data_IF_456449787707
#
_entry.id   IF_456449787707
#
_cell.length_a   1.000
_cell.length_b   1.000
_cell.length_c   1.000
_cell.angle_alpha   90.00
_cell.angle_beta   90.00
_cell.angle_gamma   90.00
#
_symmetry.space_group_name_H-M   'P 1'
#
loop_
_entity.id
_entity.type
_entity.pdbx_description
1 polymer ?
#
# COMPACT_ATOMS: atom_id res chain seq x y z
N UNK A 1 35.13 -12.99 -20.20
CA UNK A 1 35.24 -13.94 -19.39
C UNK A 1 34.62 -15.29 -19.35
N UNK A 2 35.10 -15.88 -19.80
CA UNK A 2 35.37 -17.30 -19.84
C UNK A 2 35.79 -18.40 -19.06
N UNK A 3 34.17 -19.12 -18.94
CA UNK A 3 34.56 -20.38 -18.76
C UNK A 3 35.39 -20.96 -17.48
N UNK A 4 34.96 -21.35 -16.51
CA UNK A 4 35.19 -22.78 -16.06
C UNK A 4 34.43 -23.45 -15.40
N UNK A 5 33.86 -24.69 -16.37
CA UNK A 5 33.46 -25.80 -15.62
C UNK A 5 34.35 -26.59 -15.13
N UNK A 6 34.36 -27.43 -14.13
CA UNK A 6 35.09 -28.24 -13.79
C UNK A 6 34.38 -29.38 -13.76
N UNK A 7 34.24 -30.52 -14.34
CA UNK A 7 34.05 -31.77 -14.61
C UNK A 7 35.62 -32.82 -14.38
N UNK A 8 36.17 -33.23 -13.31
CA UNK A 8 36.86 -34.49 -13.85
C UNK A 8 36.85 -35.01 -11.87
N UNK A 9 37.39 -35.92 -11.45
CA UNK A 9 37.29 -37.66 -12.34
C UNK A 9 36.95 -38.21 -11.27
N UNK A 10 36.33 -39.47 -11.27
CA UNK A 10 36.50 -40.88 -10.46
C UNK A 10 37.45 -41.22 -9.73
N UNK A 11 37.07 -41.98 -8.80
CA UNK A 11 38.12 -43.56 -8.30
C UNK A 11 39.27 -42.90 -6.92
N UNK A 12 38.61 -43.16 -6.05
CA UNK A 12 39.67 -44.11 -4.73
C UNK A 12 38.53 -44.82 -4.10
N UNK A 13 38.70 -46.00 -4.47
CA UNK A 13 38.32 -47.54 -3.55
C UNK A 13 39.52 -47.22 -2.90
N UNK A 14 39.38 -47.37 -1.55
CA UNK A 14 39.95 -48.60 -0.32
C UNK A 14 39.38 -47.59 0.91
N UNK A 15 38.68 -47.86 1.90
CA UNK A 15 38.61 -48.53 2.97
C UNK A 15 36.94 -48.71 3.86
N UNK A 16 37.34 -50.30 3.41
CA UNK A 16 35.87 -51.20 4.64
C UNK A 16 36.12 -50.27 5.84
N UNK A 17 35.26 -49.33 6.31
CA UNK A 17 34.67 -49.47 7.45
C UNK A 17 33.26 -49.34 8.02
N UNK A 18 33.03 -50.66 7.96
CA UNK A 18 32.18 -51.28 8.62
C UNK A 18 31.34 -50.60 9.69
N UNK A 19 30.38 -50.29 9.92
CA UNK A 19 29.91 -49.86 10.94
C UNK A 19 29.63 -50.98 11.87
N UNK A 20 30.32 -51.55 12.90
CA UNK A 20 29.61 -52.36 13.73
C UNK A 20 28.28 -51.93 14.45
N UNK A 21 27.37 -52.35 13.95
CA UNK A 21 25.83 -52.52 14.61
C UNK A 21 26.40 -53.24 16.07
N UNK A 22 26.33 -51.94 17.40
CA UNK A 22 26.24 -52.33 18.14
C UNK A 22 24.85 -52.43 18.15
N UNK A 23 24.42 -53.68 18.50
CA UNK A 23 22.82 -54.38 18.75
C UNK A 23 23.07 -54.21 20.16
N UNK A 24 22.27 -52.98 20.81
CA UNK A 24 22.02 -52.37 22.30
C UNK A 24 20.40 -53.50 22.07
N UNK A 25 20.79 -54.62 22.50
CA UNK A 25 19.74 -55.20 23.09
C UNK A 25 18.89 -54.73 23.76
N UNK A 26 17.66 -54.01 23.64
CA UNK A 26 16.29 -53.82 24.54
C UNK A 26 16.75 -54.57 25.46
N UNK A 27 17.28 -53.97 26.88
CA UNK A 27 17.43 -54.71 28.25
C UNK A 27 15.27 -54.78 28.36
N UNK A 28 15.61 -55.68 28.61
CA UNK A 28 13.72 -55.84 29.26
C UNK A 28 14.35 -55.72 30.26
N UNK A 29 13.54 -54.71 30.84
CA UNK A 29 13.69 -53.86 31.50
C UNK A 29 12.11 -54.96 32.02
N UNK A 30 11.73 -55.88 32.88
CA UNK A 30 11.47 -56.57 33.42
C UNK A 30 10.63 -55.54 33.89
N UNK A 31 9.44 -54.55 33.85
CA UNK A 31 8.66 -53.71 34.52
C UNK A 31 8.46 -54.25 36.25
N UNK A 32 8.60 -54.26 36.69
CA UNK A 32 8.76 -54.12 38.24
C UNK A 32 7.50 -53.38 38.08
N UNK A 33 6.18 -54.05 38.61
CA UNK A 33 4.74 -53.44 38.62
C UNK A 33 5.36 -52.92 39.88
N UNK A 34 5.98 -51.40 39.18
CA UNK A 34 5.77 -50.16 40.57
C UNK A 34 4.02 -49.94 40.35
N UNK A 35 3.02 -51.02 41.30
CA UNK A 35 1.98 -50.78 41.62
C UNK A 35 2.19 -49.06 42.13
N UNK A 36 1.89 -48.34 41.24
CA UNK A 36 1.85 -47.10 41.37
C UNK A 36 0.78 -46.80 42.87
N UNK A 37 1.56 -46.07 43.71
CA UNK A 37 0.92 -45.45 44.73
C UNK A 37 0.24 -44.66 43.88
N UNK A 38 -1.10 -44.99 43.87
CA UNK A 38 -2.53 -44.20 42.99
C UNK A 38 -2.42 -43.62 44.69
N UNK A 39 -2.50 -42.12 43.89
CA UNK A 39 -3.08 -41.50 45.31
C UNK A 39 -4.28 -42.04 45.19
N UNK A 40 -4.73 -42.27 46.15
CA UNK A 40 -6.54 -43.45 46.91
C UNK A 40 -6.51 -41.68 46.91
N UNK A 41 -7.67 -41.16 45.84
CA UNK A 41 -8.57 -39.91 46.14
C UNK A 41 -9.84 -40.96 47.13
N UNK A 42 -10.00 -39.73 48.44
CA UNK A 42 -10.79 -40.63 49.32
C UNK A 42 -11.79 -41.20 48.86
N UNK A 43 -12.30 -42.13 49.42
CA UNK A 43 -13.14 -43.47 48.38
C UNK A 43 -14.31 -42.75 48.26
N UNK A 44 -14.97 -41.46 49.40
CA UNK A 44 -15.63 -40.93 48.93
C UNK A 44 -15.71 -40.13 46.89
N UNK A 45 -14.93 -39.70 46.84
CA UNK A 45 -14.28 -38.50 45.59
C UNK A 45 -14.30 -40.18 44.64
N UNK A 46 -13.56 -40.98 44.34
CA UNK A 46 -13.82 -42.31 43.64
C UNK A 46 -15.32 -42.50 43.45
N UNK A 47 -16.28 -42.72 44.33
CA UNK A 47 -17.44 -43.39 44.03
C UNK A 47 -18.60 -41.81 43.35
N UNK A 48 -17.95 -40.73 43.86
CA UNK A 48 -18.92 -39.74 43.23
C UNK A 48 -18.31 -39.64 41.87
N UNK A 49 -16.90 -39.73 41.11
CA UNK A 49 -16.54 -39.66 40.16
C UNK A 49 -17.38 -40.86 38.71
N UNK A 50 -17.77 -42.22 39.81
CA UNK A 50 -18.35 -43.13 39.08
C UNK A 50 -19.61 -42.64 38.99
N UNK A 51 -20.19 -42.33 39.77
CA UNK A 51 -21.55 -41.76 40.11
C UNK A 51 -21.64 -40.94 38.64
N UNK A 52 -21.24 -40.07 38.54
CA UNK A 52 -20.96 -38.88 38.18
C UNK A 52 -21.01 -39.10 36.28
N UNK A 53 -19.89 -40.85 35.85
CA UNK A 53 -19.67 -40.84 34.33
C UNK A 53 -21.02 -41.82 34.16
N UNK A 54 -21.88 -42.36 34.75
CA UNK A 54 -22.96 -42.81 34.55
C UNK A 54 -23.49 -41.92 33.38
N UNK A 55 -24.95 -42.10 32.85
CA UNK A 55 -25.97 -41.43 31.75
C UNK A 55 -27.03 -41.39 33.13
N UNK A 56 -27.52 -39.99 33.10
CA UNK A 56 -28.14 -39.26 33.60
C UNK A 56 -28.03 -37.81 33.98
N UNK A 57 -29.02 -37.05 34.11
CA UNK A 57 -28.33 -35.50 34.28
C UNK A 57 -29.54 -34.89 35.55
N UNK A 58 -29.51 -36.50 36.48
CA UNK A 58 -29.98 -35.87 37.44
C UNK A 58 -29.27 -37.17 38.90
N UNK A 59 -29.27 -36.32 39.90
CA UNK A 59 -28.69 -37.37 41.27
C UNK A 59 -29.23 -38.67 41.28
N UNK A 60 -30.95 -38.21 41.30
CA UNK A 60 -31.79 -39.55 41.76
C UNK A 60 -31.78 -40.69 40.47
N UNK A 61 -31.44 -40.08 39.23
CA UNK A 61 -31.68 -41.50 37.88
C UNK A 61 -30.35 -41.82 37.70
N UNK A 62 -29.18 -40.84 38.29
CA UNK A 62 -27.67 -41.58 38.45
C UNK A 62 -27.43 -42.57 39.62
N UNK A 63 -28.29 -42.39 40.42
CA UNK A 63 -28.55 -43.51 41.55
C UNK A 63 -29.42 -44.47 41.52
N UNK A 64 -30.67 -44.19 40.92
CA UNK A 64 -31.79 -45.07 40.56
C UNK A 64 -30.78 -46.07 39.10
N UNK A 65 -30.28 -45.75 38.40
CA UNK A 65 -29.38 -46.53 37.45
C UNK A 65 -28.53 -47.48 38.19
N UNK A 66 -28.10 -47.38 39.15
CA UNK A 66 -26.87 -47.97 39.93
C UNK A 66 -27.65 -48.92 41.27
N UNK A 67 -28.87 -48.46 40.94
CA UNK A 67 -29.77 -49.29 42.20
C UNK A 67 -30.74 -50.25 41.10
N UNK A 68 -31.18 -50.21 40.17
CA UNK A 68 -31.34 -50.34 39.43
C UNK A 68 -30.76 -52.00 38.31
N UNK A 69 -29.61 -51.33 38.58
CA UNK A 69 -28.32 -52.21 37.58
C UNK A 69 -28.06 -53.26 38.56
N UNK A 70 -27.81 -52.86 39.98
CA UNK A 70 -27.64 -54.03 40.66
C UNK A 70 -28.43 -55.41 41.24
N UNK A 71 -29.37 -54.46 41.59
CA UNK A 71 -30.85 -54.85 41.75
C UNK A 71 -31.12 -56.06 40.92
N UNK A 72 -31.08 -55.55 39.47
CA UNK A 72 -31.79 -56.83 38.34
C UNK A 72 -30.42 -57.64 38.49
N UNK A 73 -29.14 -57.45 38.65
CA UNK A 73 -28.32 -58.32 38.44
C UNK A 73 -28.24 -59.42 39.59
N UNK A 74 -28.79 -59.02 40.93
CA UNK A 74 -29.07 -59.72 42.13
C UNK A 74 -29.88 -60.33 42.16
N UNK A 75 -31.13 -60.19 41.61
CA UNK A 75 -32.00 -60.40 40.66
C UNK A 75 -32.46 -61.83 40.01
N UNK A 76 -31.43 -61.58 39.26
CA UNK A 76 -31.27 -62.67 37.86
C UNK A 76 -29.51 -63.40 38.69
N UNK A 77 -29.36 -63.48 39.23
CA UNK A 77 -28.46 -64.38 40.22
C UNK A 77 -29.46 -65.25 41.15
N UNK A 78 -30.19 -64.26 41.99
CA UNK A 78 -30.87 -65.27 42.81
C UNK A 78 -32.03 -65.83 42.48
N UNK A 79 -32.66 -65.84 41.08
CA UNK A 79 -33.95 -66.73 40.49
C UNK A 79 -32.88 -67.65 39.87
N UNK A 80 -32.10 -67.46 39.81
CA UNK A 80 -31.30 -68.22 38.48
C UNK A 80 -31.44 -68.10 37.14
N UNK A 81 -32.12 -67.01 36.67
CA UNK A 81 -32.08 -66.40 35.63
C UNK A 81 -30.90 -66.42 34.78
N UNK A 82 -29.91 -66.34 35.33
CA UNK A 82 -28.36 -66.45 34.67
C UNK A 82 -27.67 -67.50 35.44
N UNK A 83 -28.04 -68.48 34.49
CA UNK A 83 -26.54 -69.55 35.22
C UNK A 83 -25.05 -69.80 34.63
N UNK A 84 -24.52 -69.57 35.20
CA UNK A 84 -22.86 -69.44 34.94
C UNK A 84 -22.61 -70.54 34.42
N UNK A 85 -22.21 -70.71 32.77
CA UNK A 85 -22.51 -71.30 32.44
C UNK A 85 -20.47 -71.51 31.70
N UNK A 86 -19.97 -72.42 30.52
CA UNK A 86 -18.46 -72.15 30.53
C UNK A 86 -18.41 -70.90 29.18
N UNK A 87 -19.89 -70.27 28.67
CA UNK A 87 -20.00 -69.74 27.66
C UNK A 87 -19.68 -68.42 28.20
N UNK A 88 -20.27 -68.37 29.69
CA UNK A 88 -19.69 -66.98 30.58
C UNK A 88 -18.33 -66.24 30.80
N UNK A 89 -17.43 -67.12 30.54
CA UNK A 89 -15.65 -66.87 30.71
C UNK A 89 -15.72 -66.62 29.03
N UNK A 90 -16.09 -67.42 28.08
CA UNK A 90 -16.07 -66.79 26.83
C UNK A 90 -16.22 -65.01 26.98
N UNK A 91 -17.62 -65.46 27.29
CA UNK A 91 -18.48 -63.72 27.18
C UNK A 91 -17.94 -62.31 27.82
N UNK A 92 -17.02 -62.99 28.70
CA UNK A 92 -16.27 -61.79 29.79
C UNK A 92 -15.20 -61.50 28.69
N UNK A 93 -14.27 -62.80 28.40
CA UNK A 93 -12.87 -62.40 27.30
C UNK A 93 -13.15 -61.76 26.17
N UNK A 94 -14.27 -61.66 25.64
CA UNK A 94 -14.77 -61.33 24.16
C UNK A 94 -15.41 -59.54 24.61
N UNK A 95 -15.54 -59.65 25.89
CA UNK A 95 -16.28 -57.88 26.11
C UNK A 95 -14.85 -57.55 26.77
N UNK A 96 -13.76 -57.59 26.99
CA UNK A 96 -12.37 -57.66 27.67
C UNK A 96 -11.85 -57.17 26.26
N UNK A 97 -11.85 -57.80 24.89
CA UNK A 97 -11.42 -57.58 23.76
C UNK A 97 -11.93 -56.57 23.38
N UNK A 98 -13.50 -56.79 23.15
CA UNK A 98 -13.79 -55.40 22.64
C UNK A 98 -13.61 -54.73 23.32
N UNK A 99 -13.75 -53.87 24.47
CA UNK A 99 -13.16 -53.15 25.34
C UNK A 99 -11.69 -52.36 25.13
N UNK A 100 -10.88 -53.51 25.04
CA UNK A 100 -9.37 -52.95 24.53
C UNK A 100 -9.35 -52.48 22.92
N UNK A 101 -10.02 -53.53 22.23
CA UNK A 101 -10.62 -52.59 20.77
C UNK A 101 -11.00 -51.63 20.44
N UNK A 102 -11.89 -51.23 21.15
CA UNK A 102 -12.81 -49.82 21.15
C UNK A 102 -11.54 -48.51 21.82
N UNK A 103 -10.98 -49.13 22.83
CA UNK A 103 -9.88 -48.01 23.09
C UNK A 103 -8.74 -47.40 22.46
N UNK A 104 -7.91 -48.84 21.69
CA UNK A 104 -7.23 -48.12 20.41
C UNK A 104 -7.77 -47.96 19.82
N UNK A 105 -8.56 -48.32 19.21
CA UNK A 105 -8.97 -47.34 17.77
C UNK A 105 -9.88 -46.17 17.94
N UNK A 106 -10.20 -45.83 18.67
CA UNK A 106 -10.59 -44.77 19.57
C UNK A 106 -9.82 -43.16 18.54
N UNK A 107 -8.63 -43.37 19.08
CA UNK A 107 -7.80 -42.19 18.69
C UNK A 107 -7.50 -42.19 17.21
N UNK A 108 -7.47 -43.17 16.26
CA UNK A 108 -6.86 -43.08 14.98
C UNK A 108 -7.90 -42.92 14.16
N UNK A 109 -9.21 -43.63 14.64
CA UNK A 109 -10.69 -43.38 13.74
C UNK A 109 -10.86 -41.44 14.13
N UNK A 110 -10.85 -41.31 15.14
CA UNK A 110 -11.10 -39.98 15.46
C UNK A 110 -10.16 -38.95 14.57
N UNK A 111 -8.95 -39.29 14.76
CA UNK A 111 -7.85 -38.61 13.99
C UNK A 111 -8.28 -38.38 12.50
N UNK A 112 -8.57 -39.56 11.89
CA UNK A 112 -8.74 -39.87 10.44
C UNK A 112 -9.88 -38.89 10.25
N UNK A 113 -11.22 -38.93 10.76
CA UNK A 113 -12.40 -38.24 10.61
C UNK A 113 -12.09 -36.63 10.97
N UNK A 114 -11.20 -36.44 11.71
CA UNK A 114 -11.22 -35.22 11.86
C UNK A 114 -9.94 -34.50 10.58
N UNK A 115 -9.57 -35.44 10.20
CA UNK A 115 -8.44 -34.68 8.96
C UNK A 115 -9.12 -34.67 7.41
N UNK A 116 -10.16 -35.71 7.64
CA UNK A 116 -10.97 -35.52 6.29
C UNK A 116 -12.03 -34.41 5.89
N UNK A 117 -12.66 -34.03 7.16
CA UNK A 117 -13.75 -32.97 7.69
C UNK A 117 -13.06 -31.63 7.30
N UNK A 118 -11.13 -31.32 7.93
CA UNK A 118 -10.80 -30.26 7.99
C UNK A 118 -10.25 -30.40 6.24
N UNK A 119 -9.54 -31.15 5.46
CA UNK A 119 -9.59 -31.49 4.23
C UNK A 119 -10.86 -30.46 3.44
N UNK A 120 -11.95 -31.62 3.34
CA UNK A 120 -13.21 -30.86 2.47
C UNK A 120 -13.56 -29.62 3.09
N UNK A 121 -13.39 -29.05 4.30
CA UNK A 121 -13.29 -27.87 5.11
C UNK A 121 -12.70 -26.77 4.18
N UNK A 122 -11.50 -26.91 4.01
CA UNK A 122 -9.92 -26.55 3.63
C UNK A 122 -10.47 -25.50 2.17
N UNK A 123 -11.17 -27.28 0.97
CA UNK A 123 -11.18 -26.93 0.19
C UNK A 123 -12.40 -26.14 -0.51
N UNK A 124 -13.34 -26.25 0.55
CA UNK A 124 -14.59 -25.58 0.50
C UNK A 124 -14.15 -23.93 0.55
N UNK A 125 -13.34 -23.59 1.17
CA UNK A 125 -13.27 -21.94 1.89
C UNK A 125 -12.14 -21.59 1.16
N UNK A 126 -11.10 -22.55 0.13
CA UNK A 126 -10.04 -22.36 -0.88
C UNK A 126 -10.74 -21.80 -1.73
N UNK A 127 -11.97 -22.46 -2.60
CA UNK A 127 -12.45 -22.48 -3.44
C UNK A 127 -13.57 -21.42 -3.19
N UNK A 128 -14.15 -20.61 -2.19
CA UNK A 128 -15.27 -19.49 -1.86
C UNK A 128 -14.31 -18.41 -2.12
N UNK A 129 -12.66 -18.47 -1.39
CA UNK A 129 -11.98 -17.15 -1.36
C UNK A 129 -11.45 -17.01 -2.95
N UNK A 130 -10.69 -18.19 -3.42
CA UNK A 130 -10.40 -17.83 -5.13
C UNK A 130 -12.06 -17.38 -5.84
N UNK A 131 -13.22 -18.29 -5.57
CA UNK A 131 -13.81 -17.36 -6.57
C UNK A 131 -14.38 -16.00 -6.21
N UNK A 132 -14.51 -15.41 -4.83
CA UNK A 132 -14.27 -13.97 -4.76
C UNK A 132 -13.14 -13.19 -5.31
N UNK A 133 -12.36 -13.91 -5.05
CA UNK A 133 -11.23 -13.50 -5.77
C UNK A 133 -11.14 -12.94 -7.20
N UNK A 134 -11.37 -14.09 -8.01
CA UNK A 134 -12.30 -13.80 -9.53
C UNK A 134 -12.76 -13.41 -9.80
N UNK A 135 -13.91 -13.03 -8.86
CA UNK A 135 -14.94 -12.13 -9.14
C UNK A 135 -14.59 -10.31 -9.04
N UNK A 136 -13.90 -10.40 -8.12
CA UNK A 136 -13.08 -9.06 -7.31
C UNK A 136 -12.29 -8.76 -8.77
N UNK A 137 -11.64 -9.23 -9.68
CA UNK A 137 -10.38 -8.83 -10.48
C UNK A 137 -11.65 -8.71 -11.68
N UNK A 138 -12.30 -9.40 -11.86
CA UNK A 138 -13.08 -9.14 -13.10
C UNK A 138 -14.39 -7.82 -13.20
N UNK A 139 -14.59 -7.55 -12.13
CA UNK A 139 -15.39 -6.57 -11.40
C UNK A 139 -14.43 -5.09 -11.12
N UNK A 140 -13.19 -5.18 -10.91
CA UNK A 140 -11.90 -3.89 -11.73
C UNK A 140 -11.76 -4.03 -13.02
N UNK A 141 -11.76 -4.91 -13.38
CA UNK A 141 -11.52 -4.72 -15.00
C UNK A 141 -12.72 -4.40 -16.11
N UNK A 142 -14.12 -4.66 -15.15
CA UNK A 142 -15.03 -3.95 -15.72
C UNK A 142 -15.27 -2.89 -15.69
N UNK A 143 -14.52 -2.15 -14.37
CA UNK A 143 -14.30 -0.58 -13.66
C UNK A 143 -13.34 -0.30 -14.63
N UNK A 144 -12.66 -0.84 -15.08
CA UNK A 144 -11.59 0.14 -15.96
C UNK A 144 -12.53 0.24 -17.80
N UNK A 145 -12.82 -0.40 -17.78
CA UNK A 145 -13.68 -0.23 -18.76
C UNK A 145 -14.73 0.49 -18.76
N UNK A 146 -15.46 0.83 -17.88
CA UNK A 146 -16.84 2.09 -17.80
C UNK A 146 -16.20 3.45 -18.36
N UNK A 147 -15.37 3.63 -17.67
CA UNK A 147 -14.30 5.26 -18.20
C UNK A 147 -13.98 5.78 -19.55
N UNK A 148 -13.77 4.35 -19.93
CA UNK A 148 -13.37 4.67 -21.41
C UNK A 148 -14.08 5.38 -22.77
N UNK A 149 -15.33 5.05 -22.38
CA UNK A 149 -16.68 6.29 -23.47
C UNK A 149 -16.00 7.76 -22.84
N UNK A 150 -15.98 7.78 -21.62
CA UNK A 150 -15.52 9.20 -21.21
C UNK A 150 -14.21 9.74 -21.32
N UNK A 151 -13.66 9.29 -21.27
CA UNK A 151 -11.77 9.23 -21.99
C UNK A 151 -11.94 9.81 -23.33
N UNK A 152 -12.94 9.28 -23.99
CA UNK A 152 -12.58 9.07 -25.70
C UNK A 152 -13.32 10.67 -26.26
N UNK A 153 -14.58 10.58 -25.18
CA UNK A 153 -15.00 11.97 -25.27
C UNK A 153 -14.27 13.16 -25.28
N UNK A 154 -13.52 13.17 -24.27
CA UNK A 154 -12.65 13.90 -23.29
C UNK A 154 -11.46 14.53 -24.49
N UNK A 155 -10.59 13.17 -24.90
CA UNK A 155 -9.68 13.07 -26.01
C UNK A 155 -10.39 13.93 -27.43
N UNK A 156 -11.60 13.69 -27.65
CA UNK A 156 -12.17 14.75 -28.92
C UNK A 156 -12.61 15.77 -28.17
N UNK A 157 -13.05 16.35 -27.29
CA UNK A 157 -12.87 17.42 -26.64
C UNK A 157 -11.92 18.32 -26.87
N UNK A 158 -10.49 17.59 -25.92
CA UNK A 158 -9.50 17.92 -25.92
C UNK A 158 -8.84 18.62 -27.29
N UNK A 159 -9.05 17.83 -28.41
CA UNK A 159 -8.72 18.03 -29.75
C UNK A 159 -9.32 19.53 -30.06
N UNK A 160 -10.37 19.41 -30.35
CA UNK A 160 -11.38 20.12 -30.38
C UNK A 160 -10.98 21.56 -29.34
N UNK A 161 -10.80 21.60 -28.62
CA UNK A 161 -10.44 23.28 -28.11
C UNK A 161 -8.64 23.96 -28.33
N UNK A 162 -8.26 22.56 -28.07
CA UNK A 162 -6.45 22.83 -28.77
C UNK A 162 -6.94 23.46 -30.16
N UNK A 163 -7.28 22.41 -30.88
CA UNK A 163 -7.82 23.59 -32.76
C UNK A 163 -8.11 25.03 -32.31
N UNK A 164 -9.31 25.12 -31.45
CA UNK A 164 -9.90 26.74 -31.25
C UNK A 164 -8.61 27.48 -30.67
N UNK A 165 -7.91 26.95 -30.23
CA UNK A 165 -6.84 27.85 -28.74
C UNK A 165 -5.76 28.32 -30.15
N UNK A 166 -5.40 27.18 -30.47
CA UNK A 166 -4.34 27.05 -31.81
C UNK A 166 -4.60 28.96 -32.61
N UNK A 167 -5.94 28.41 -33.26
CA UNK A 167 -6.21 29.40 -34.19
C UNK A 167 -6.65 30.96 -33.59
N UNK A 168 -7.18 31.04 -32.56
CA UNK A 168 -7.24 32.09 -31.66
C UNK A 168 -5.82 32.77 -31.38
N UNK A 169 -4.85 31.66 -31.01
CA UNK A 169 -3.44 32.45 -30.68
C UNK A 169 -3.06 32.94 -32.03
N UNK A 170 -3.62 32.47 -32.93
CA UNK A 170 -2.97 32.74 -34.34
C UNK A 170 -3.83 34.18 -34.64
N UNK A 171 -4.78 34.23 -34.60
CA UNK A 171 -5.49 35.64 -34.86
C UNK A 171 -4.98 36.66 -34.09
N UNK A 172 -4.50 36.18 -32.43
CA UNK A 172 -4.09 37.63 -32.16
C UNK A 172 -2.60 37.47 -32.36
N UNK A 173 -1.54 36.56 -32.66
CA UNK A 173 -0.39 36.97 -33.05
C UNK A 173 -0.32 38.24 -34.56
N UNK A 174 -1.42 37.90 -35.31
CA UNK A 174 -1.70 38.75 -36.21
C UNK A 174 -1.54 40.33 -36.05
N UNK A 175 -2.70 40.49 -34.86
CA UNK A 175 -3.27 41.87 -34.64
C UNK A 175 -1.73 42.12 -34.02
N UNK A 176 -0.79 41.29 -32.85
CA UNK A 176 0.13 42.07 -32.26
C UNK A 176 0.89 42.54 -33.15
N UNK A 177 1.35 41.52 -34.29
CA UNK A 177 2.24 41.82 -35.30
C UNK A 177 1.88 42.66 -35.88
N UNK A 178 0.77 43.12 -36.63
CA UNK A 178 0.66 44.54 -37.37
C UNK A 178 0.13 45.40 -36.37
N UNK A 179 0.53 45.62 -34.81
CA UNK A 179 0.19 46.42 -34.16
C UNK A 179 2.12 46.90 -33.97
N UNK A 180 2.36 45.73 -33.87
CA UNK A 180 3.82 46.38 -33.92
C UNK A 180 4.60 46.96 -34.83
N UNK A 181 4.41 46.28 -36.30
CA UNK A 181 4.65 47.16 -37.58
C UNK A 181 4.11 48.56 -37.22
N UNK A 182 3.01 48.89 -37.32
CA UNK A 182 2.34 50.27 -37.21
C UNK A 182 2.50 51.03 -36.10
N UNK A 183 3.11 50.59 -35.07
CA UNK A 183 3.84 51.40 -33.66
C UNK A 183 5.43 51.99 -34.32
N UNK A 184 5.87 50.97 -34.79
CA UNK A 184 7.57 51.00 -35.24
C UNK A 184 7.32 52.34 -36.65
N UNK A 185 6.48 51.85 -37.78
CA UNK A 185 6.62 53.41 -38.33
C UNK A 185 5.95 54.84 -37.55
N UNK A 186 5.03 54.59 -36.84
CA UNK A 186 4.57 55.98 -36.00
C UNK A 186 5.54 56.42 -35.25
N UNK A 187 6.67 55.70 -34.40
CA UNK A 187 7.78 55.71 -33.93
C UNK A 187 8.81 56.53 -34.60
N UNK A 188 9.00 56.03 -35.67
CA UNK A 188 10.19 56.56 -36.71
C UNK A 188 9.42 57.52 -37.30
N UNK A 189 8.38 58.27 -37.45
CA UNK A 189 7.93 59.47 -37.68
C UNK A 189 8.01 60.70 -36.72
N UNK A 190 7.93 60.01 -35.40
CA UNK A 190 8.02 61.04 -34.45
C UNK A 190 9.66 61.18 -34.31
N UNK A 191 10.28 59.99 -34.34
CA UNK A 191 11.62 60.21 -34.25
C UNK A 191 12.27 61.20 -35.07
N UNK A 192 11.89 61.13 -36.75
CA UNK A 192 12.05 62.28 -37.82
C UNK A 192 11.36 63.86 -37.42
N UNK A 193 10.27 63.71 -36.96
CA UNK A 193 9.55 64.92 -36.17
C UNK A 193 10.91 65.66 -35.56
N UNK A 194 11.29 64.58 -34.24
CA UNK A 194 11.91 64.86 -33.47
C UNK A 194 13.47 65.85 -34.23
N UNK A 195 13.93 65.09 -34.94
CA UNK A 195 14.95 65.38 -35.40
C UNK A 195 15.14 66.59 -36.90
N UNK A 196 13.89 66.78 -37.11
CA UNK A 196 13.39 67.98 -38.08
C UNK A 196 13.35 69.25 -37.03
N UNK A 197 12.69 69.30 -35.84
CA UNK A 197 12.87 70.08 -34.55
C UNK A 197 14.01 70.31 -34.50
N UNK A 198 14.58 69.91 -33.52
CA UNK A 198 16.60 70.09 -32.92
C UNK A 198 17.55 70.55 -34.39
N UNK A 199 17.19 70.12 -35.60
CA UNK A 199 17.30 70.89 -36.83
C UNK A 199 17.15 72.28 -36.99
N UNK A 200 16.17 72.34 -37.38
CA UNK A 200 15.21 73.93 -37.14
C UNK A 200 15.69 74.47 -36.18
N UNK A 201 15.66 74.14 -34.86
CA UNK A 201 16.29 74.75 -34.22
C UNK A 201 17.67 75.23 -33.57
N UNK A 202 18.38 74.61 -34.10
CA UNK A 202 19.79 74.38 -34.86
C UNK A 202 20.09 75.99 -35.52
N UNK A 203 19.08 75.48 -36.81
CA UNK A 203 19.71 77.04 -37.78
C UNK A 203 18.95 77.89 -37.64
N UNK A 204 17.70 77.58 -36.71
CA UNK A 204 17.07 79.19 -36.06
C UNK A 204 18.41 79.96 -34.88
N UNK A 205 19.08 78.82 -33.97
CA UNK A 205 20.00 79.25 -33.26
C UNK A 205 21.33 79.58 -33.66
N UNK A 206 21.32 79.13 -34.79
CA UNK A 206 23.06 79.75 -35.30
C UNK A 206 22.91 80.73 -36.42
N UNK A 207 22.02 80.86 -36.90
CA UNK A 207 21.30 82.37 -37.62
C UNK A 207 21.37 83.77 -36.70
N UNK A 208 20.50 83.28 -35.34
CA UNK A 208 20.28 84.47 -34.26
C UNK A 208 21.86 85.15 -33.78
N UNK A 209 22.75 83.59 -33.56
CA UNK A 209 23.76 83.76 -32.76
C UNK A 209 24.94 85.02 -34.43
N UNK A 210 24.85 84.61 -35.56
CA UNK A 210 25.16 84.82 -36.47
C UNK A 210 24.74 86.59 -36.32
N UNK A 211 23.53 86.86 -36.47
CA UNK A 211 23.02 88.26 -36.72
C UNK A 211 23.31 89.16 -35.47
N UNK A 212 23.12 88.79 -34.39
CA UNK A 212 23.63 88.83 -33.04
C UNK A 212 25.11 89.19 -32.81
N UNK A 213 25.95 88.64 -33.74
CA UNK A 213 27.78 88.87 -33.81
C UNK A 213 27.27 90.29 -34.58
N UNK A 214 27.06 89.91 -35.99
CA UNK A 214 27.12 91.12 -37.20
C UNK A 214 26.93 92.62 -36.58
N UNK A 215 25.45 92.32 -35.95
CA UNK A 215 24.99 93.80 -34.93
C UNK A 215 25.45 93.80 -34.10
N UNK A 216 26.41 93.21 -33.15
CA UNK A 216 27.35 93.76 -32.11
C UNK A 216 28.40 94.73 -32.59
N UNK A 217 28.99 93.74 -34.45
CA UNK A 217 29.72 94.63 -34.92
C UNK A 217 29.88 96.16 -35.47
N UNK A 218 28.36 96.06 -35.65
CA UNK A 218 27.94 97.37 -36.17
C UNK A 218 28.14 99.00 -35.33
N UNK A 219 28.55 99.84 -35.85
CA UNK A 219 28.48 100.98 -35.56
C UNK A 219 27.66 101.62 -34.74
N UNK A 220 26.45 101.40 -35.01
CA UNK A 220 25.35 102.02 -34.40
C UNK A 220 24.93 101.72 -33.32
N UNK A 221 24.99 100.06 -32.93
CA UNK A 221 25.06 99.36 -31.58
C UNK A 221 26.06 99.60 -30.77
N UNK A 222 27.29 99.71 -31.11
CA UNK A 222 28.73 100.16 -30.32
C UNK A 222 28.25 101.20 -30.12
N UNK A 223 27.57 102.33 -30.74
CA UNK A 223 27.58 104.09 -29.86
C UNK A 223 26.39 103.73 -29.28
N UNK A 224 25.40 103.18 -29.08
CA UNK A 224 24.03 102.43 -28.43
C UNK A 224 24.24 101.99 -26.80
N UNK A 225 25.33 101.37 -27.14
CA UNK A 225 26.01 100.09 -25.90
C UNK A 225 26.84 101.44 -25.10
N UNK A 226 27.73 101.91 -25.34
CA UNK A 226 28.23 103.30 -24.78
C UNK A 226 27.51 104.19 -24.17
N UNK A 227 26.86 104.58 -24.92
CA UNK A 227 25.84 105.60 -24.53
C UNK A 227 24.85 104.47 -23.13
N UNK A 228 24.59 103.46 -22.99
CA UNK A 228 23.47 103.07 -22.17
C UNK A 228 25.15 102.69 -20.90
N UNK A 229 25.86 102.49 -21.37
CA UNK A 229 26.50 101.92 -20.29
C UNK A 229 27.39 102.83 -19.45
N UNK A 230 27.42 104.15 -20.29
CA UNK A 230 27.60 105.86 -19.73
C UNK A 230 26.41 106.24 -18.70
N UNK A 231 25.09 106.15 -19.04
CA UNK A 231 24.18 105.89 -18.39
C UNK A 231 23.18 105.18 -17.13
N UNK A 232 24.03 104.21 -17.16
CA UNK A 232 24.11 102.48 -16.12
C UNK A 232 25.29 103.82 -15.12
N UNK A 233 26.45 103.44 -15.42
CA UNK A 233 27.27 104.38 -14.42
C UNK A 233 26.97 105.44 -13.78
N UNK A 234 26.01 106.55 -14.79
CA UNK A 234 25.60 107.60 -14.07
C UNK A 234 24.51 107.33 -13.17
N UNK A 235 23.65 106.57 -13.18
CA UNK A 235 22.75 106.05 -12.46
C UNK A 235 23.15 104.85 -11.51
N UNK A 236 24.43 104.53 -11.54
CA UNK A 236 25.06 104.14 -10.50
C UNK A 236 25.94 104.87 -9.26
N UNK A 237 26.60 105.84 -9.84
CA UNK A 237 27.04 107.02 -9.37
C UNK A 237 26.05 107.97 -8.37
N UNK A 238 24.32 107.98 -9.28
CA UNK A 238 23.61 108.64 -8.33
C UNK A 238 22.96 107.78 -7.28
N UNK A 239 23.15 106.39 -7.21
CA UNK A 239 22.30 105.84 -6.36
C UNK A 239 23.38 105.14 -5.17
N UNK A 240 24.27 105.28 -5.49
CA UNK A 240 25.35 105.17 -4.12
C UNK A 240 25.96 104.01 -4.01
N UNK A 241 25.62 103.03 -4.95
CA UNK A 241 26.20 101.42 -4.93
C UNK A 241 27.70 101.44 -5.30
N UNK A 242 28.30 102.23 -5.85
CA UNK A 242 30.18 102.67 -5.10
C UNK A 242 30.29 104.14 -5.34
#
# INVERSE_FOLDING_TARGET
MASRLLTKSLRASASLARPQVAATLPRVAISQSTRGYADKQPPAERASAIIDALPGNSLVTKTGTVILGTGLTAAAISQELYVVNEETIVAIGFIILLTAIGRAMKGPIGDWTRGEVEKISGILNDARKDHTAAVQERIDAVNEMRDVVSITKDLFALSKDTAKREAESYVLKQKTAVAAEVKAVLDSWVRYEQQAKENEQAELARSVIEKVMADIQSEKTQREILLNAVAEIEQLVKNKAI
#
